data_IF_480176859712
#
_entry.id   IF_480176859712
#
_cell.length_a   1.000
_cell.length_b   1.000
_cell.length_c   1.000
_cell.angle_alpha   90.00
_cell.angle_beta   90.00
_cell.angle_gamma   90.00
#
_symmetry.space_group_name_H-M   'P 1'
#
loop_
_entity.id
_entity.type
_entity.pdbx_description
1 polymer ?
#
# COMPACT_ATOMS: atom_id res chain seq x y z
N UNK A 1 0.20 10.08 27.86
CA UNK A 1 0.35 10.96 27.07
C UNK A 1 -1.35 10.73 26.27
N UNK A 2 -2.26 11.80 25.87
CA UNK A 2 -3.16 11.46 25.51
C UNK A 2 -3.38 11.21 23.75
N UNK A 3 -3.53 10.36 23.57
CA UNK A 3 -4.13 9.96 22.09
C UNK A 3 -4.79 10.99 21.25
N UNK A 4 -4.75 12.30 21.30
CA UNK A 4 -5.46 13.16 20.82
C UNK A 4 -4.52 13.63 19.61
N UNK A 5 -5.30 12.91 18.25
CA UNK A 5 -3.95 13.27 16.98
C UNK A 5 -4.80 11.77 16.17
N UNK A 6 -4.53 11.06 16.56
CA UNK A 6 -5.20 9.80 15.71
C UNK A 6 -6.72 10.13 14.93
N UNK A 7 -7.04 10.51 13.40
CA UNK A 7 -8.18 10.62 12.90
C UNK A 7 -9.16 9.29 13.33
N UNK A 8 -10.32 9.57 13.27
CA UNK A 8 -11.63 8.40 13.56
C UNK A 8 -11.11 7.32 12.57
N UNK A 9 -10.47 7.62 11.39
CA UNK A 9 -10.85 6.75 10.35
C UNK A 9 -9.76 5.63 10.22
N UNK A 10 -8.80 6.14 11.27
CA UNK A 10 -7.65 5.21 11.39
C UNK A 10 -7.80 4.35 12.73
N UNK A 11 -8.74 4.83 13.63
CA UNK A 11 -8.69 3.75 14.74
C UNK A 11 -9.27 2.13 14.67
N UNK A 12 -9.73 2.19 13.62
CA UNK A 12 -10.37 0.46 13.09
C UNK A 12 -8.61 -0.21 13.00
N UNK A 13 -7.82 0.36 13.01
CA UNK A 13 -6.05 -0.03 13.03
C UNK A 13 -5.39 -0.23 14.25
N UNK A 14 -5.92 0.62 14.98
CA UNK A 14 -5.30 0.39 16.68
C UNK A 14 -4.77 -0.46 16.74
N UNK A 15 -3.71 -0.85 17.67
CA UNK A 15 -3.33 -2.37 18.49
C UNK A 15 -3.03 -3.50 17.27
N UNK A 16 -3.61 -3.54 16.15
CA UNK A 16 -2.97 -4.15 15.23
C UNK A 16 -1.62 -4.98 14.99
N UNK A 17 -1.12 -5.96 15.26
CA UNK A 17 0.47 -6.23 14.86
C UNK A 17 0.06 -6.83 13.46
N UNK A 18 0.97 -6.58 12.79
CA UNK A 18 1.54 -6.55 11.38
C UNK A 18 2.08 -8.23 11.39
N UNK A 19 2.87 -8.47 12.47
CA UNK A 19 3.43 -10.15 12.11
C UNK A 19 2.66 -11.13 12.68
N UNK A 20 1.23 -10.92 13.31
CA UNK A 20 0.12 -11.74 13.32
C UNK A 20 -0.60 -11.58 12.04
N UNK A 21 -0.49 -10.22 11.31
CA UNK A 21 -1.58 -10.59 9.97
C UNK A 21 -1.06 -10.82 8.66
N UNK A 22 0.04 -11.04 8.80
CA UNK A 22 0.38 -11.23 7.51
C UNK A 22 0.62 -12.70 7.23
N UNK A 23 0.37 -13.44 8.68
CA UNK A 23 0.23 -14.52 8.60
C UNK A 23 -0.84 -15.81 8.85
N UNK A 24 -1.83 -14.84 8.50
CA UNK A 24 -3.28 -15.04 8.41
C UNK A 24 -3.46 -16.49 7.20
N UNK A 25 -3.91 -17.14 6.81
CA UNK A 25 -4.33 -18.09 6.21
C UNK A 25 -4.75 -17.61 4.09
N UNK A 26 -5.41 -16.40 4.91
CA UNK A 26 -6.09 -15.75 3.34
C UNK A 26 -5.03 -14.53 2.76
N UNK A 27 -3.84 -14.72 3.44
CA UNK A 27 -2.73 -13.67 3.20
C UNK A 27 -1.33 -14.70 3.15
N UNK A 28 -1.07 -15.92 3.27
CA UNK A 28 -0.04 -16.46 2.98
C UNK A 28 0.61 -15.84 2.27
N UNK A 29 0.41 -15.44 0.47
CA UNK A 29 1.41 -15.01 -0.17
C UNK A 29 1.99 -13.46 0.00
N UNK A 30 2.09 -12.74 1.31
CA UNK A 30 2.08 -11.94 1.70
C UNK A 30 4.31 -11.36 2.02
N UNK A 31 4.36 -12.89 2.15
CA UNK A 31 5.88 -12.85 2.63
C UNK A 31 6.25 -12.67 1.20
N UNK A 32 6.28 -13.48 0.23
CA UNK A 32 6.62 -13.35 -0.82
C UNK A 32 6.48 -11.75 -1.55
N UNK A 33 5.47 -11.14 -1.74
CA UNK A 33 4.93 -10.04 -2.29
C UNK A 33 5.88 -9.35 -1.96
N UNK A 34 6.28 -9.12 0.07
CA UNK A 34 6.75 -8.45 0.61
C UNK A 34 8.73 -8.24 0.36
N UNK A 35 9.39 -9.80 -0.26
CA UNK A 35 10.78 -9.65 -0.74
C UNK A 35 10.65 -9.20 -1.82
N UNK A 36 9.80 -9.49 -2.65
CA UNK A 36 9.67 -9.36 -4.26
C UNK A 36 9.96 -7.48 -3.71
N UNK A 37 9.26 -6.53 -3.51
CA UNK A 37 8.70 -5.12 -3.31
C UNK A 37 10.41 -4.63 -1.99
N UNK A 38 10.85 -5.26 -1.68
CA UNK A 38 12.53 -5.04 -0.80
C UNK A 38 12.92 -5.19 -2.02
N UNK A 39 13.55 -6.57 -2.80
CA UNK A 39 14.28 -6.42 -3.69
C UNK A 39 14.36 -5.44 -5.21
N UNK A 40 12.81 -5.41 -5.36
CA UNK A 40 12.86 -4.29 -6.41
C UNK A 40 13.11 -2.54 -6.28
N UNK A 41 13.12 -2.62 -4.86
CA UNK A 41 13.32 -1.02 -4.32
C UNK A 41 15.15 -1.03 -3.79
N UNK A 42 15.91 -2.24 -3.53
CA UNK A 42 17.13 -2.04 -3.69
C UNK A 42 17.81 -2.15 -4.87
N UNK A 43 16.83 -3.09 -6.04
CA UNK A 43 17.09 -2.89 -7.65
C UNK A 43 17.65 -0.92 -7.67
N UNK A 44 16.14 -0.41 -7.64
CA UNK A 44 15.71 0.95 -7.92
C UNK A 44 16.43 2.06 -6.70
N UNK A 45 16.88 1.73 -5.53
CA UNK A 45 17.68 2.75 -4.53
C UNK A 45 19.55 2.86 -4.94
N UNK A 46 19.56 1.44 -4.54
CA UNK A 46 21.23 1.10 -4.29
C UNK A 46 21.50 0.61 -5.53
N UNK A 47 21.16 0.01 -6.53
CA UNK A 47 21.57 -0.52 -7.67
C UNK A 47 21.62 0.26 -8.89
N UNK A 48 20.77 1.47 -9.25
CA UNK A 48 20.39 2.21 -9.98
C UNK A 48 20.75 3.77 -9.47
N UNK A 49 20.95 3.96 -8.17
CA UNK A 49 21.27 5.01 -7.06
C UNK A 49 20.51 6.36 -7.32
N UNK A 50 19.05 6.35 -6.51
CA UNK A 50 18.52 7.44 -6.64
C UNK A 50 19.11 8.16 -5.31
N UNK A 51 18.91 9.49 -5.83
CA UNK A 51 19.84 10.25 -5.10
C UNK A 51 18.88 11.16 -4.02
N UNK A 52 19.37 12.05 -2.80
CA UNK A 52 18.64 12.80 -2.31
C UNK A 52 18.13 13.62 -2.93
N UNK A 53 18.62 14.79 -4.18
CA UNK A 53 17.71 15.33 -4.97
C UNK A 53 18.15 14.96 -6.38
N UNK A 54 17.51 16.17 -7.06
CA UNK A 54 17.46 15.98 -8.87
C UNK A 54 16.96 14.98 -9.40
N UNK A 55 17.16 14.61 -11.22
CA UNK A 55 16.10 13.95 -11.64
C UNK A 55 15.66 12.59 -11.23
N UNK A 56 16.85 11.84 -10.88
CA UNK A 56 16.63 10.16 -10.60
C UNK A 56 15.37 10.37 -8.68
N UNK A 57 15.48 11.42 -7.76
CA UNK A 57 14.73 11.66 -6.83
C UNK A 57 13.48 11.78 -7.79
N UNK A 58 13.02 12.85 -8.55
CA UNK A 58 11.60 12.98 -9.17
C UNK A 58 10.87 12.00 -9.49
N UNK A 59 12.00 10.97 -10.48
CA UNK A 59 11.01 10.02 -10.98
C UNK A 59 10.95 9.40 -9.70
N UNK A 60 11.82 8.29 -8.90
CA UNK A 60 10.78 7.84 -7.89
C UNK A 60 10.16 8.28 -6.95
N UNK A 61 9.95 9.76 -6.74
CA UNK A 61 8.79 10.28 -6.03
C UNK A 61 7.22 10.28 -7.19
N UNK A 62 7.67 10.52 -8.40
CA UNK A 62 6.51 10.60 -9.28
C UNK A 62 5.79 8.86 -9.25
N UNK A 63 6.76 8.25 -9.23
CA UNK A 63 6.23 7.02 -9.17
C UNK A 63 5.64 6.48 -7.96
N UNK A 64 5.82 6.77 -6.64
CA UNK A 64 5.19 6.33 -5.55
C UNK A 64 4.14 7.57 -4.97
N UNK A 65 3.75 8.42 -5.81
CA UNK A 65 2.94 9.39 -5.84
C UNK A 65 1.82 8.87 -7.14
N UNK A 66 2.27 8.24 -8.03
CA UNK A 66 1.74 7.33 -8.91
C UNK A 66 0.60 6.55 -8.13
N UNK A 67 1.58 5.87 -7.88
CA UNK A 67 0.84 3.88 -6.81
C UNK A 67 0.02 4.76 -5.51
N UNK A 68 0.22 5.53 -4.97
CA UNK A 68 -0.87 6.32 -4.10
C UNK A 68 -2.35 6.65 -4.71
N UNK A 69 -1.76 7.41 -5.57
CA UNK A 69 -3.35 7.90 -6.85
C UNK A 69 -4.04 6.57 -7.05
N UNK A 70 -3.06 5.89 -7.38
CA UNK A 70 -3.93 4.49 -7.96
C UNK A 70 -4.16 3.58 -6.73
N UNK A 71 -3.84 3.26 -5.41
CA UNK A 71 -4.33 2.95 -4.32
C UNK A 71 -5.76 3.83 -4.08
N UNK A 72 -5.75 4.57 -4.36
CA UNK A 72 -7.20 5.62 -3.78
C UNK A 72 -8.09 5.18 -4.28
N UNK A 73 -8.10 4.74 -5.85
CA UNK A 73 -9.08 4.42 -6.81
C UNK A 73 -9.13 3.03 -6.72
N UNK A 74 -8.66 2.32 -6.12
CA UNK A 74 -8.81 0.88 -6.03
C UNK A 74 -8.90 0.45 -5.04
N UNK A 75 -8.87 1.40 -4.31
CA UNK A 75 -9.57 0.95 -2.21
C UNK A 75 -11.34 1.49 -2.73
N UNK A 76 -11.56 2.66 -3.40
CA UNK A 76 -12.89 2.67 -4.02
C UNK A 76 -13.68 1.65 -4.55
N UNK A 77 -12.74 0.97 -5.56
CA UNK A 77 -13.86 0.13 -6.44
C UNK A 77 -13.59 -1.57 -5.67
N UNK A 78 -12.77 -1.77 -5.03
CA UNK A 78 -12.98 -2.93 -3.55
C UNK A 78 -14.13 -2.19 -2.65
N UNK A 79 -14.15 -1.16 -2.19
CA UNK A 79 -15.70 -0.35 -1.03
C UNK A 79 -16.93 -0.96 -2.14
N UNK A 80 -16.85 -0.74 -3.87
CA UNK A 80 -18.00 -0.54 -4.36
C UNK A 80 -18.32 -2.13 -4.66
N UNK A 81 -17.36 -3.06 -4.78
CA UNK A 81 -17.88 -4.20 -5.17
C UNK A 81 -18.37 -4.71 -3.62
N UNK A 82 -17.84 -4.47 -2.09
CA UNK A 82 -18.33 -4.98 -0.88
C UNK A 82 -19.41 -4.61 -1.10
N UNK A 83 -19.90 -3.45 -1.02
CA UNK A 83 -21.41 -2.63 -0.86
C UNK A 83 -22.29 -3.24 -2.30
N UNK A 84 -21.80 -3.43 -3.42
CA UNK A 84 -22.64 -4.18 -4.16
C UNK A 84 -22.82 -5.72 -4.02
N UNK A 85 -22.28 -6.21 -3.02
CA UNK A 85 -22.10 -7.85 -3.07
C UNK A 85 -23.53 -8.04 -1.92
N UNK A 86 -24.72 -8.79 -2.81
CA UNK A 86 -25.48 -8.73 -1.72
C UNK A 86 -25.25 -10.13 -0.99
N UNK A 87 -24.56 -10.91 -1.06
CA UNK A 87 -24.12 -12.07 -0.19
C UNK A 87 -23.62 -11.29 0.92
N UNK A 88 -23.17 -9.83 1.16
CA UNK A 88 -21.84 -9.40 2.21
C UNK A 88 -22.98 -8.76 3.34
N UNK A 89 -22.82 -9.04 4.48
CA UNK A 89 -23.22 -8.44 6.00
C UNK A 89 -23.50 -6.73 5.39
N UNK A 90 -24.42 -6.14 6.03
CA UNK A 90 -23.88 -4.92 6.25
C UNK A 90 -23.03 -3.97 6.89
N UNK A 91 -22.58 -4.84 8.21
CA UNK A 91 -21.44 -4.55 8.96
C UNK A 91 -20.30 -4.44 8.37
N UNK A 92 -20.14 -5.20 6.96
CA UNK A 92 -19.00 -5.55 6.52
C UNK A 92 -18.63 -4.75 5.45
N UNK A 93 -20.19 -4.20 5.11
CA UNK A 93 -20.12 -2.94 3.71
C UNK A 93 -19.59 -1.83 4.86
N UNK A 94 -20.69 -1.01 5.84
CA UNK A 94 -19.97 -0.26 6.57
C UNK A 94 -18.22 -0.48 7.13
N UNK A 95 -18.04 -1.08 6.92
CA UNK A 95 -16.44 -1.45 7.44
C UNK A 95 -15.56 -1.28 6.40
N UNK A 96 -15.68 -1.89 5.29
CA UNK A 96 -14.62 -1.22 4.25
C UNK A 96 -14.65 -0.23 3.41
N UNK A 97 -15.70 1.02 3.87
CA UNK A 97 -15.97 2.85 4.30
C UNK A 97 -14.53 3.11 5.07
N UNK A 98 -14.64 2.63 6.47
CA UNK A 98 -13.61 2.67 6.94
C UNK A 98 -12.48 2.44 6.23
N UNK A 99 -12.59 0.89 6.30
CA UNK A 99 -11.28 0.63 6.05
C UNK A 99 -10.58 1.53 4.50
N UNK A 100 -11.39 1.93 3.45
CA UNK A 100 -10.95 2.70 2.32
C UNK A 100 -10.24 3.64 2.68
N UNK A 101 -10.75 4.50 3.76
CA UNK A 101 -10.65 5.72 4.68
C UNK A 101 -9.21 5.61 5.30
N UNK A 102 -8.97 4.45 5.75
CA UNK A 102 -7.66 4.14 6.55
C UNK A 102 -6.28 4.05 5.82
N UNK A 103 -6.66 3.89 4.34
CA UNK A 103 -5.98 2.76 3.78
C UNK A 103 -5.29 4.57 2.90
N UNK A 104 -6.30 5.12 2.66
CA UNK A 104 -6.33 6.64 2.03
C UNK A 104 -5.31 7.61 3.17
N UNK A 105 -5.86 7.56 4.20
CA UNK A 105 -5.06 8.48 4.73
C UNK A 105 -3.52 8.24 5.21
N UNK A 106 -3.18 7.18 4.88
CA UNK A 106 -2.09 6.29 4.90
C UNK A 106 -0.99 6.96 3.56
N UNK A 107 -1.84 6.76 2.73
CA UNK A 107 -1.54 7.10 1.00
C UNK A 107 -0.89 8.98 1.62
N UNK A 108 -1.80 9.71 1.66
CA UNK A 108 -2.22 10.86 2.37
C UNK A 108 -0.98 11.65 3.32
N UNK A 109 -0.43 11.02 3.81
CA UNK A 109 0.41 11.03 5.38
C UNK A 109 1.54 11.45 4.66
N UNK A 110 1.97 10.74 3.40
CA UNK A 110 3.27 11.04 2.43
C UNK A 110 4.33 12.22 2.65
N UNK A 111 5.13 11.92 3.15
CA UNK A 111 6.36 12.60 3.88
C UNK A 111 6.20 13.80 5.42
N UNK A 112 4.43 13.45 5.45
CA UNK A 112 4.06 14.12 6.91
C UNK A 112 4.76 13.87 8.00
N UNK A 113 5.14 13.15 8.22
CA UNK A 113 5.89 12.55 9.58
C UNK A 113 8.02 12.76 8.88
N UNK A 114 7.80 13.19 8.11
CA UNK A 114 9.15 13.12 7.59
C UNK A 114 10.27 14.38 7.71
N UNK A 115 9.38 15.50 7.65
CA UNK A 115 10.20 16.98 8.01
C UNK A 115 11.27 17.36 7.05
N UNK A 116 11.41 18.79 5.99
CA UNK A 116 11.62 18.89 4.97
C UNK A 116 11.87 18.05 3.47
N UNK A 117 10.31 17.31 3.26
CA UNK A 117 10.23 16.86 2.00
C UNK A 117 10.91 15.39 1.47
N UNK A 118 10.72 14.95 0.49
CA UNK A 118 11.18 14.00 0.39
C UNK A 118 12.67 13.75 -0.23
N UNK A 119 12.83 12.44 0.48
CA UNK A 119 14.18 12.17 -0.14
C UNK A 119 14.32 10.45 -0.49
N UNK A 120 15.50 10.21 -0.83
CA UNK A 120 15.73 8.61 -1.69
C UNK A 120 15.46 7.65 -0.86
N UNK A 121 15.59 7.75 0.49
CA UNK A 121 15.45 6.96 1.64
C UNK A 121 13.94 7.39 1.91
N UNK A 122 13.27 7.93 2.21
CA UNK A 122 12.05 8.29 3.12
C UNK A 122 11.16 8.03 1.25
N UNK A 123 11.11 7.91 -0.07
CA UNK A 123 10.32 7.25 -0.91
C UNK A 123 10.71 5.77 -0.77
N UNK A 124 11.85 5.22 -0.77
CA UNK A 124 11.83 3.93 -0.56
C UNK A 124 11.38 3.35 0.47
N UNK A 125 11.16 3.97 1.58
CA UNK A 125 10.22 3.18 2.78
C UNK A 125 8.88 3.51 2.94
N UNK A 126 8.38 4.16 1.80
CA UNK A 126 7.35 4.60 1.26
C UNK A 126 6.40 3.85 0.35
N UNK A 127 7.74 3.08 -0.14
CA UNK A 127 7.52 1.53 -1.01
C UNK A 127 7.31 0.18 -0.84
N UNK A 128 8.79 -0.18 0.47
CA UNK A 128 8.47 -1.09 0.86
C UNK A 128 7.47 -1.17 2.82
N UNK A 129 6.77 0.02 2.97
CA UNK A 129 6.01 0.01 4.02
C UNK A 129 4.38 0.19 3.17
N UNK A 130 4.35 0.23 2.10
CA UNK A 130 3.16 0.57 1.26
C UNK A 130 2.56 -1.06 1.55
N UNK A 131 2.80 -2.13 1.55
CA UNK A 131 2.25 -3.64 1.80
C UNK A 131 1.79 -4.16 2.93
N UNK A 132 2.29 -3.16 3.78
CA UNK A 132 1.96 -3.56 5.48
C UNK A 132 0.72 -3.26 6.05
N UNK A 133 0.46 -1.32 5.66
CA UNK A 133 -0.68 -1.01 5.90
C UNK A 133 -1.69 -1.73 5.21
N UNK A 134 -1.90 -1.91 3.69
CA UNK A 134 -2.82 -2.47 2.74
C UNK A 134 -2.86 -3.86 3.92
N UNK A 135 -2.18 -4.70 3.38
CA UNK A 135 -2.53 -5.82 4.08
C UNK A 135 -3.09 -6.04 6.08
N UNK A 136 -2.84 -5.05 6.60
CA UNK A 136 -2.97 -4.94 8.11
C UNK A 136 -5.03 -4.60 7.85
N UNK A 137 -4.81 -3.57 7.14
CA UNK A 137 -6.54 -2.79 6.57
C UNK A 137 -7.08 -4.23 5.83
N UNK A 138 -6.32 -5.00 5.37
CA UNK A 138 -7.50 -5.95 4.09
C UNK A 138 -8.05 -7.26 5.46
N UNK A 139 -7.04 -7.74 6.10
CA UNK A 139 -7.19 -8.65 7.01
C UNK A 139 -8.60 -7.90 7.87
N UNK A 140 -8.69 -7.20 8.55
CA UNK A 140 -9.70 -6.61 9.45
C UNK A 140 -10.89 -7.00 8.26
N UNK A 141 -11.11 -6.41 6.83
CA UNK A 141 -12.07 -6.87 6.04
C UNK A 141 -12.87 -7.81 6.10
N UNK A 142 -11.87 -8.86 5.44
CA UNK A 142 -11.63 -9.98 5.41
C UNK A 142 -12.86 -10.85 6.47
N UNK A 143 -11.92 -10.47 7.49
CA UNK A 143 -12.76 -11.12 9.00
C UNK A 143 -13.80 -10.69 9.26
N UNK A 144 -14.44 -10.43 8.76
CA UNK A 144 -16.07 -9.61 8.49
C UNK A 144 -16.83 -10.51 7.49
N UNK A 145 -16.23 -11.78 6.98
CA UNK A 145 -16.96 -12.14 5.86
C UNK A 145 -17.22 -13.92 6.22
N UNK A 146 -17.82 -14.52 5.42
CA UNK A 146 -17.31 -16.08 5.17
C UNK A 146 -15.94 -16.08 4.16
N UNK A 147 -15.93 -17.67 4.42
CA UNK A 147 -14.72 -18.17 3.65
C UNK A 147 -14.46 -17.45 2.18
N UNK A 148 -15.71 -17.25 1.57
CA UNK A 148 -15.58 -16.82 0.05
C UNK A 148 -15.53 -15.29 0.17
N UNK A 149 -15.54 -14.98 0.61
CA UNK A 149 -15.59 -13.70 0.86
C UNK A 149 -13.71 -13.21 1.17
N UNK A 150 -13.90 -13.56 1.74
CA UNK A 150 -11.82 -13.77 2.21
C UNK A 150 -10.98 -13.48 0.83
N UNK A 151 -11.44 -15.00 0.36
CA UNK A 151 -10.56 -15.00 -0.84
C UNK A 151 -10.73 -14.25 -1.78
N UNK A 152 -11.93 -13.22 -1.56
CA UNK A 152 -12.45 -12.36 -2.59
C UNK A 152 -11.41 -10.91 -2.46
N UNK A 153 -12.11 -10.86 -1.13
CA UNK A 153 -10.68 -9.52 -0.90
C UNK A 153 -9.42 -9.80 -0.94
N UNK A 154 -8.50 -10.99 -0.53
CA UNK A 154 -6.91 -11.51 -0.15
C UNK A 154 -6.71 -11.16 -1.96
N UNK A 155 -7.87 -12.09 -2.97
CA UNK A 155 -7.39 -12.07 -4.22
C UNK A 155 -7.13 -10.53 -4.80
N UNK A 156 -8.26 -9.53 -4.96
CA UNK A 156 -8.33 -8.60 -4.98
C UNK A 156 -7.09 -7.58 -4.82
N UNK A 157 -6.47 -7.59 -3.27
CA UNK A 157 -5.80 -6.79 -2.86
C UNK A 157 -4.45 -7.53 -2.94
N UNK A 158 -4.23 -9.05 -3.28
CA UNK A 158 -3.13 -9.36 -3.96
C UNK A 158 -2.63 -8.97 -5.73
N UNK A 159 -4.10 -9.33 -6.72
CA UNK A 159 -3.57 -9.12 -7.85
C UNK A 159 -3.94 -7.36 -8.65
N UNK A 160 -4.61 -6.75 -7.78
CA UNK A 160 -4.97 -6.11 -8.12
C UNK A 160 -3.33 -4.35 -7.52
N UNK A 161 -4.07 -4.35 -6.33
CA UNK A 161 -3.82 -3.47 -5.12
C UNK A 161 -2.40 -3.85 -5.12
N UNK A 162 -1.59 -4.57 -4.91
CA UNK A 162 0.09 -4.91 -4.78
C UNK A 162 0.50 -5.38 -6.12
N UNK A 163 -0.31 -5.60 -6.64
CA UNK A 163 0.66 -5.75 -8.31
C UNK A 163 0.94 -4.28 -8.79
N UNK A 164 -0.29 -3.81 -8.60
CA UNK A 164 0.06 -2.14 -9.22
C UNK A 164 1.06 -1.15 -8.17
N UNK A 165 1.23 -2.11 -7.04
CA UNK A 165 2.63 -1.12 -6.52
C UNK A 165 3.90 -1.95 -7.21
N UNK A 166 3.73 -3.01 -7.39
CA UNK A 166 4.88 -3.75 -7.79
C UNK A 166 5.02 -3.34 -9.61
N UNK A 167 3.93 -2.67 -10.09
CA UNK A 167 3.90 -2.21 -11.69
C UNK A 167 4.51 -0.60 -11.73
N UNK A 168 4.19 0.07 -10.59
CA UNK A 168 5.01 1.21 -10.50
C UNK A 168 6.37 1.21 -10.11
N UNK A 169 7.14 0.30 -9.17
CA UNK A 169 8.60 0.19 -9.01
C UNK A 169 8.94 -0.15 -10.38
N UNK A 170 8.62 -1.30 -10.63
CA UNK A 170 9.57 -1.55 -12.40
C UNK A 170 9.40 0.00 -13.01
N UNK A 171 8.23 0.12 -13.33
CA UNK A 171 8.23 1.41 -14.06
C UNK A 171 9.23 2.88 -13.68
N UNK A 172 9.42 2.87 -12.54
CA UNK A 172 10.70 3.67 -11.62
C UNK A 172 11.81 2.85 -12.23
N UNK A 173 11.95 1.69 -11.99
CA UNK A 173 13.30 1.07 -12.62
C UNK A 173 13.50 1.36 -14.10
N UNK A 174 12.47 0.75 -14.74
CA UNK A 174 12.30 1.35 -16.48
C UNK A 174 13.37 2.75 -17.21
N UNK A 175 12.69 3.56 -16.07
CA UNK A 175 12.78 4.60 -16.60
C UNK A 175 13.78 5.44 -16.10
N UNK A 176 14.59 4.80 -14.91
CA UNK A 176 15.80 5.30 -14.09
C UNK A 176 17.09 4.78 -15.32
N UNK A 177 16.54 3.49 -15.67
CA UNK A 177 17.37 2.64 -16.15
C UNK A 177 17.94 3.40 -17.88
N UNK A 178 16.66 4.14 -18.58
CA UNK A 178 16.67 4.57 -19.48
C UNK A 178 17.70 5.88 -19.49
N UNK A 179 17.70 6.33 -17.75
CA UNK A 179 18.38 7.69 -18.00
C UNK A 179 19.83 7.52 -17.90
N UNK A 180 19.78 6.62 -17.53
CA UNK A 180 21.70 5.95 -17.65
C UNK A 180 21.56 5.83 -18.93
N UNK A 181 21.22 5.54 -19.90
CA UNK A 181 21.50 5.14 -20.81
C UNK A 181 21.50 6.10 -21.51
N UNK A 182 21.05 7.44 -21.42
CA UNK A 182 20.92 8.94 -21.98
C UNK A 182 22.40 9.57 -21.40
N UNK A 183 22.38 9.62 -20.33
CA UNK A 183 23.85 10.23 -19.60
C UNK A 183 25.07 9.83 -20.09
#
# INVERSE_FOLDING_TARGET
>A
MSNAGVPDSVKCLDGVDYEVVKHNAHFEWVTEYENTIKRLSSEVFDTLGVQDEGRTLDVAVKGLDGFQGDLKSLMDALVKQVIDNSSVDDRAKSFAGEWADAAKYHADLKYHHAGGGPSAKKVRWGFECAIKYIIVCATHLADKGDVDFKKEVSGYVRDVIIQSLIDRLNGVKSELEALQKTS
#
